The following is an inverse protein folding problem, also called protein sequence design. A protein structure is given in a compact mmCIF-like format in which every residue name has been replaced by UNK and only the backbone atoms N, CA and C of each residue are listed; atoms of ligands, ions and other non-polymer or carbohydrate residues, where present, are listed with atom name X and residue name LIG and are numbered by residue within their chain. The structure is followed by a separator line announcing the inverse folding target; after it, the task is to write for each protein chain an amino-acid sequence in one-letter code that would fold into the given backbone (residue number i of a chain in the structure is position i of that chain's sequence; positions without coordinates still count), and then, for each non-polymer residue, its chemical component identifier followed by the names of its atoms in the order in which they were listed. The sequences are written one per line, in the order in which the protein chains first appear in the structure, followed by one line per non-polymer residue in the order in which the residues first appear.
data_IF_207943400183
#
_entry.id   IF_207943400183
#
_cell.length_a   1.000
_cell.length_b   1.000
_cell.length_c   1.000
_cell.angle_alpha   90.00
_cell.angle_beta   90.00
_cell.angle_gamma   90.00
#
_symmetry.space_group_name_H-M   'P 1'
#
loop_
_entity.id
_entity.type
_entity.pdbx_description
1 polymer ?
#
# COMPACT_ATOMS: atom_id res chain seq x y z
N UNK A 1 119.61 -67.95 3.13
CA UNK A 1 118.92 -69.32 2.60
C UNK A 1 117.54 -69.01 2.72
N UNK A 2 116.50 -68.94 2.21
CA UNK A 2 115.15 -69.01 2.37
C UNK A 2 114.44 -70.09 1.90
N UNK A 3 113.47 -70.34 2.11
CA UNK A 3 111.79 -69.38 2.29
C UNK A 3 110.46 -70.12 2.61
N UNK A 4 109.68 -69.27 2.55
CA UNK A 4 108.09 -69.73 2.66
C UNK A 4 107.77 -70.20 4.10
N UNK A 5 106.33 -69.36 4.89
CA UNK A 5 105.22 -69.89 4.04
C UNK A 5 104.30 -69.39 4.62
N UNK A 6 103.26 -69.01 4.10
CA UNK A 6 101.61 -68.51 4.05
C UNK A 6 100.94 -68.42 6.02
N UNK A 7 99.69 -67.69 5.86
CA UNK A 7 98.55 -68.09 6.69
C UNK A 7 98.35 -67.36 7.80
N UNK A 8 97.02 -66.65 7.72
CA UNK A 8 96.20 -66.68 8.42
C UNK A 8 96.62 -66.70 9.96
N UNK A 9 95.79 -65.98 10.74
CA UNK A 9 94.55 -65.76 11.80
C UNK A 9 94.10 -64.66 12.59
N UNK A 10 92.74 -64.43 13.06
CA UNK A 10 92.04 -63.64 13.78
C UNK A 10 92.30 -63.41 15.44
N UNK A 11 91.56 -62.07 15.59
CA UNK A 11 91.18 -61.41 17.34
C UNK A 11 92.44 -60.94 17.70
N UNK A 12 92.13 -60.21 18.78
CA UNK A 12 90.82 -59.84 19.30
C UNK A 12 91.44 -58.06 19.83
N UNK A 13 90.04 -57.42 20.15
CA UNK A 13 89.75 -56.46 21.51
C UNK A 13 90.62 -55.31 21.38
N UNK A 14 89.26 -53.74 21.84
CA UNK A 14 89.74 -53.18 22.78
C UNK A 14 90.09 -51.98 22.63
N UNK A 15 89.14 -50.64 23.10
CA UNK A 15 89.17 -49.57 23.79
C UNK A 15 89.41 -48.28 23.21
N UNK A 16 88.34 -47.63 22.97
CA UNK A 16 88.74 -45.84 22.47
C UNK A 16 89.64 -44.98 23.44
N UNK A 17 90.80 -43.91 23.05
CA UNK A 17 90.16 -42.85 22.56
C UNK A 17 90.47 -41.41 21.98
N UNK A 18 89.44 -40.44 21.63
CA UNK A 18 89.51 -39.02 21.48
C UNK A 18 90.71 -38.61 20.26
N UNK A 19 90.50 -37.82 19.41
CA UNK A 19 91.08 -37.12 19.25
C UNK A 19 90.84 -36.01 17.83
N UNK A 20 90.56 -34.50 17.58
CA UNK A 20 91.45 -33.73 16.96
C UNK A 20 90.25 -32.72 15.70
N UNK A 21 90.30 -31.68 15.62
CA UNK A 21 90.27 -30.65 15.16
C UNK A 21 89.03 -30.08 14.18
N UNK A 22 88.34 -28.62 14.37
CA UNK A 22 87.51 -27.89 13.74
C UNK A 22 88.44 -26.59 12.73
N UNK A 23 88.17 -26.73 11.58
CA UNK A 23 88.02 -25.20 10.90
C UNK A 23 86.94 -24.52 10.37
N UNK A 24 86.22 -22.70 9.85
CA UNK A 24 85.66 -22.32 9.28
C UNK A 24 84.76 -22.42 8.88
N UNK A 25 84.05 -20.74 9.89
CA UNK A 25 82.64 -20.27 9.65
C UNK A 25 83.19 -19.25 7.96
N UNK A 26 82.45 -19.00 6.71
CA UNK A 26 82.65 -17.78 5.94
C UNK A 26 82.12 -16.63 6.43
N UNK A 27 82.23 -15.26 6.18
CA UNK A 27 81.98 -14.01 6.03
C UNK A 27 80.31 -13.59 5.95
N UNK A 28 79.62 -12.78 7.10
CA UNK A 28 78.66 -11.93 6.47
C UNK A 28 79.10 -10.99 5.38
N UNK A 29 78.46 -11.52 4.25
CA UNK A 29 78.48 -10.87 2.88
C UNK A 29 76.93 -10.44 2.93
N UNK A 30 77.34 -8.78 2.12
CA UNK A 30 76.30 -7.83 2.22
C UNK A 30 75.61 -7.98 0.91
N UNK A 31 74.28 -8.34 0.97
CA UNK A 31 72.99 -8.22 0.02
C UNK A 31 71.97 -7.07 0.05
N UNK A 32 72.43 -5.82 0.22
CA UNK A 32 71.60 -5.10 -0.91
C UNK A 32 69.69 -4.47 -0.34
N UNK A 33 69.50 -3.57 0.11
CA UNK A 33 68.35 -3.18 0.15
C UNK A 33 67.25 -4.03 -1.04
N UNK A 34 66.47 -5.08 -0.71
CA UNK A 34 65.31 -5.00 -1.60
C UNK A 34 64.23 -3.99 -1.18
N UNK A 35 64.21 -3.17 -2.20
CA UNK A 35 62.81 -2.09 -2.23
C UNK A 35 61.91 -3.31 -2.25
N UNK A 36 60.91 -2.58 -1.53
CA UNK A 36 59.93 -3.13 -1.40
C UNK A 36 58.81 -3.09 -2.37
N UNK A 37 59.08 -4.23 -3.37
CA UNK A 37 58.25 -3.87 -4.49
C UNK A 37 57.16 -4.18 -4.65
N UNK A 38 56.03 -3.41 -4.41
CA UNK A 38 54.69 -3.93 -4.30
C UNK A 38 54.28 -5.14 -4.84
N UNK A 39 53.54 -6.12 -3.80
CA UNK A 39 53.22 -7.26 -4.20
C UNK A 39 52.55 -8.21 -5.41
N UNK A 40 53.24 -8.11 -6.19
CA UNK A 40 52.12 -8.91 -7.71
C UNK A 40 51.08 -9.29 -7.61
N UNK A 41 50.39 -9.77 -6.71
CA UNK A 41 49.01 -10.16 -6.01
C UNK A 41 48.34 -8.92 -6.00
N UNK A 42 48.66 -7.94 -5.20
CA UNK A 42 48.34 -6.63 -4.79
C UNK A 42 47.48 -5.77 -6.05
N UNK A 43 47.95 -5.55 -7.34
CA UNK A 43 47.23 -4.83 -8.14
C UNK A 43 45.93 -5.43 -8.69
N UNK A 44 46.07 -7.26 -8.67
CA UNK A 44 44.80 -7.92 -9.08
C UNK A 44 43.93 -8.15 -8.28
N UNK A 45 44.95 -8.14 -6.61
CA UNK A 45 43.24 -7.75 -5.79
C UNK A 45 42.56 -6.52 -5.82
N UNK A 46 43.54 -5.61 -6.35
CA UNK A 46 42.98 -4.15 -6.39
C UNK A 46 41.73 -3.99 -7.73
N UNK A 47 42.49 -4.73 -9.27
CA UNK A 47 41.39 -4.43 -9.66
C UNK A 47 39.94 -5.23 -9.98
N UNK A 48 40.52 -5.92 -9.11
CA UNK A 48 39.40 -7.15 -8.78
C UNK A 48 38.06 -6.66 -7.41
N UNK A 49 38.78 -5.75 -6.82
CA UNK A 49 38.11 -5.25 -5.93
C UNK A 49 37.40 -3.82 -6.36
N UNK A 50 38.25 -3.17 -7.23
CA UNK A 50 37.49 -2.11 -7.68
C UNK A 50 36.43 -2.37 -9.33
N UNK A 51 36.52 -4.16 -9.56
CA UNK A 51 35.28 -4.30 -10.51
C UNK A 51 34.04 -4.57 -9.80
N UNK A 52 34.60 -5.43 -8.31
CA UNK A 52 32.82 -5.54 -7.69
C UNK A 52 32.59 -4.42 -7.53
N UNK A 53 33.57 -3.32 -6.86
CA UNK A 53 32.78 -1.73 -6.44
C UNK A 53 32.46 -1.22 -7.57
N UNK A 54 32.81 -1.46 -8.65
CA UNK A 54 32.08 -0.83 -9.88
C UNK A 54 30.73 -1.66 -10.52
N UNK A 55 30.50 -3.30 -10.22
CA UNK A 55 29.81 -3.77 -10.80
C UNK A 55 28.63 -3.34 -9.43
N UNK A 56 28.88 -3.04 -7.99
CA UNK A 56 27.72 -3.27 -7.07
C UNK A 56 27.31 -1.45 -7.26
N UNK A 57 27.81 -0.92 -7.79
CA UNK A 57 27.41 0.73 -8.35
C UNK A 57 26.80 0.21 -9.23
N UNK A 58 27.16 -0.12 -10.39
CA UNK A 58 26.30 -0.07 -11.48
C UNK A 58 24.67 -0.55 -11.05
N UNK A 59 24.90 -1.89 -10.06
CA UNK A 59 23.78 -2.65 -9.95
C UNK A 59 23.24 -1.42 -8.85
N UNK A 60 23.70 -0.94 -8.14
CA UNK A 60 22.47 -0.21 -7.73
C UNK A 60 21.86 1.22 -8.08
N UNK A 61 22.86 1.88 -9.11
CA UNK A 61 22.37 2.79 -9.86
C UNK A 61 21.53 2.34 -11.16
N UNK A 62 21.50 0.74 -11.31
CA UNK A 62 20.70 0.64 -12.45
C UNK A 62 19.28 0.14 -11.35
N UNK A 63 19.34 -0.10 -10.13
CA UNK A 63 18.47 -0.40 -9.22
C UNK A 63 17.55 0.54 -8.72
N UNK A 64 18.23 1.58 -8.88
CA UNK A 64 17.70 3.09 -7.92
C UNK A 64 16.63 3.52 -9.76
N UNK A 65 17.25 3.47 -10.36
CA UNK A 65 16.48 3.98 -11.53
C UNK A 65 15.13 2.80 -12.22
N UNK A 66 15.45 1.45 -11.90
CA UNK A 66 14.10 0.69 -12.35
C UNK A 66 13.63 0.61 -11.01
N UNK A 67 13.41 1.16 -10.12
CA UNK A 67 12.96 1.38 -8.32
C UNK A 67 11.38 1.96 -9.04
N UNK A 68 11.26 2.68 -9.86
CA UNK A 68 9.91 3.70 -10.09
C UNK A 68 9.44 2.56 -11.25
N UNK A 69 10.20 1.83 -12.15
CA UNK A 69 9.34 0.91 -12.74
C UNK A 69 8.64 -0.28 -11.94
N UNK A 70 9.56 -0.70 -11.17
CA UNK A 70 9.52 -1.56 -9.83
C UNK A 70 7.57 -1.11 -9.28
N UNK A 71 7.74 -0.06 -9.01
CA UNK A 71 7.16 0.38 -8.15
C UNK A 71 5.22 0.66 -8.84
N UNK A 72 5.61 1.37 -10.28
CA UNK A 72 4.54 1.23 -11.87
C UNK A 72 4.33 -0.60 -11.65
N UNK A 73 5.07 -1.34 -11.75
CA UNK A 73 4.84 -2.77 -12.09
C UNK A 73 4.22 -3.43 -10.93
N UNK A 74 4.03 -3.03 -9.54
CA UNK A 74 3.72 -3.38 -8.36
C UNK A 74 2.11 -2.99 -7.96
N UNK A 75 1.90 -1.97 -8.58
CA UNK A 75 0.55 -1.03 -8.43
C UNK A 75 -0.11 -1.85 -9.93
N UNK A 76 0.43 -2.25 -11.14
CA UNK A 76 0.14 -2.67 -11.90
C UNK A 76 -0.48 -4.36 -11.63
N UNK A 77 0.12 -4.81 -10.85
CA UNK A 77 -0.09 -5.91 -10.12
C UNK A 77 -1.42 -6.40 -9.68
N UNK A 78 -1.70 -5.09 -8.27
CA UNK A 78 -2.38 -4.67 -7.96
C UNK A 78 -3.41 -4.55 -8.36
N UNK A 79 -4.10 -3.58 -9.57
CA UNK A 79 -4.78 -3.20 -9.90
C UNK A 79 -5.36 -3.93 -10.82
N UNK A 80 -4.58 -5.41 -11.63
CA UNK A 80 -4.95 -6.34 -11.97
C UNK A 80 -5.14 -7.87 -10.96
N UNK A 81 -4.78 -7.53 -9.81
CA UNK A 81 -5.86 -8.52 -8.77
C UNK A 81 -7.03 -7.78 -8.29
N UNK A 82 -6.94 -6.92 -8.36
CA UNK A 82 -8.55 -5.93 -7.94
C UNK A 82 -9.84 -6.13 -9.28
N UNK A 83 -9.39 -6.34 -10.41
CA UNK A 83 -9.83 -6.40 -11.82
C UNK A 83 -10.16 -7.71 -11.80
N UNK A 84 -9.40 -8.61 -11.26
CA UNK A 84 -9.74 -10.33 -11.74
C UNK A 84 -10.87 -10.65 -11.63
N UNK A 85 -11.57 -10.49 -10.14
CA UNK A 85 -12.95 -11.13 -9.83
C UNK A 85 -13.73 -10.77 -10.51
N UNK A 86 -14.06 -9.91 -11.62
CA UNK A 86 -14.67 -9.05 -12.75
C UNK A 86 -14.39 -9.85 -14.01
N UNK A 87 -13.54 -10.09 -14.18
CA UNK A 87 -12.51 -10.82 -15.44
C UNK A 87 -13.02 -12.30 -15.47
N UNK A 88 -12.55 -12.61 -14.31
CA UNK A 88 -12.95 -14.00 -13.90
C UNK A 88 -14.50 -14.68 -13.86
N UNK A 89 -15.42 -14.09 -13.69
CA UNK A 89 -16.86 -13.47 -13.92
C UNK A 89 -17.37 -14.01 -14.99
N UNK A 90 -16.79 -12.61 -16.24
CA UNK A 90 -17.35 -12.81 -17.22
C UNK A 90 -16.31 -13.74 -18.14
N UNK A 91 -14.99 -14.49 -17.98
CA UNK A 91 -14.77 -15.69 -18.46
C UNK A 91 -15.31 -16.88 -17.86
N UNK A 92 -16.03 -17.52 -16.62
CA UNK A 92 -17.04 -17.99 -16.11
C UNK A 92 -17.95 -18.31 -17.32
N UNK A 93 -18.36 -16.89 -18.06
CA UNK A 93 -20.06 -17.01 -18.64
C UNK A 93 -19.38 -16.98 -20.13
N UNK A 94 -18.69 -17.42 -20.68
CA UNK A 94 -17.84 -18.14 -22.06
C UNK A 94 -17.17 -17.19 -22.40
N UNK A 95 -16.98 -15.87 -21.84
CA UNK A 95 -15.64 -14.46 -22.84
C UNK A 95 -14.40 -15.20 -22.64
N UNK A 96 -14.30 -14.72 -23.80
CA UNK A 96 -12.43 -15.21 -24.36
C UNK A 96 -11.58 -14.10 -22.98
N UNK A 97 -10.83 -14.52 -22.22
CA UNK A 97 -10.24 -13.96 -21.25
C UNK A 97 -9.90 -12.51 -21.83
N UNK A 98 -9.25 -12.33 -22.89
CA UNK A 98 -9.00 -10.99 -23.06
C UNK A 98 -9.44 -10.37 -23.48
N UNK A 99 -11.13 -10.78 -24.12
CA UNK A 99 -11.91 -9.68 -24.22
C UNK A 99 -12.65 -9.46 -22.96
N UNK A 100 -12.63 -10.36 -21.83
CA UNK A 100 -13.23 -10.03 -20.81
C UNK A 100 -12.51 -8.99 -20.12
N UNK A 101 -10.67 -8.97 -19.46
CA UNK A 101 -10.63 -7.92 -19.66
C UNK A 101 -10.19 -6.59 -20.30
N UNK A 102 -9.80 -6.35 -21.38
CA UNK A 102 -10.54 -5.77 -22.06
C UNK A 102 -11.51 -4.61 -21.86
N UNK A 103 -13.21 -5.46 -21.55
CA UNK A 103 -14.14 -5.00 -21.36
C UNK A 103 -14.21 -4.32 -20.29
N UNK A 104 -13.42 -5.09 -18.61
CA UNK A 104 -13.44 -4.44 -17.37
C UNK A 104 -12.47 -3.15 -17.62
N UNK A 105 -11.30 -3.01 -18.25
CA UNK A 105 -10.73 -2.14 -18.33
C UNK A 105 -11.39 -1.06 -19.29
N UNK A 106 -12.10 -1.34 -19.96
CA UNK A 106 -12.90 0.07 -20.94
C UNK A 106 -13.91 0.55 -20.19
N UNK A 107 -14.58 0.02 -19.13
CA UNK A 107 -15.08 0.18 -18.13
C UNK A 107 -14.60 0.55 -16.73
N UNK A 108 -13.66 0.80 -16.21
CA UNK A 108 -13.01 1.35 -15.40
C UNK A 108 -12.33 2.89 -16.13
N UNK A 109 -11.87 2.73 -17.35
CA UNK A 109 -11.45 3.96 -18.04
C UNK A 109 -12.93 4.81 -18.30
N UNK A 110 -13.53 4.66 -18.64
CA UNK A 110 -15.31 5.51 -19.05
C UNK A 110 -15.64 5.51 -17.74
N UNK A 111 -15.63 4.79 -16.49
CA UNK A 111 -16.09 5.24 -15.15
C UNK A 111 -15.42 6.49 -14.68
N UNK A 112 -13.92 6.46 -15.13
CA UNK A 112 -12.53 7.35 -14.26
C UNK A 112 -13.19 8.96 -15.30
N UNK A 113 -13.17 8.23 -16.48
CA UNK A 113 -13.28 9.45 -17.35
C UNK A 113 -14.35 10.48 -16.94
N UNK A 114 -15.44 9.83 -16.69
CA UNK A 114 -16.99 10.26 -16.42
C UNK A 114 -16.59 10.69 -15.16
N UNK A 115 -16.10 10.49 -14.13
CA UNK A 115 -15.65 10.90 -12.94
C UNK A 115 -15.21 12.14 -12.87
N UNK A 116 -14.05 11.97 -13.90
CA UNK A 116 -13.34 13.48 -14.07
C UNK A 116 -13.72 14.33 -14.59
N UNK A 117 -14.94 14.10 -15.52
CA UNK A 117 -15.50 15.07 -16.36
C UNK A 117 -16.26 16.19 -15.78
N UNK A 118 -17.20 14.78 -15.37
CA UNK A 118 -18.12 15.20 -14.12
C UNK A 118 -17.73 16.38 -12.82
N UNK A 119 -16.53 15.69 -12.57
CA UNK A 119 -15.80 16.76 -11.34
C UNK A 119 -15.33 18.23 -11.85
N UNK A 120 -14.54 17.71 -13.07
CA UNK A 120 -14.04 19.17 -13.59
C UNK A 120 -14.85 20.48 -14.03
N UNK A 121 -16.02 19.67 -14.81
CA UNK A 121 -17.13 20.58 -15.30
C UNK A 121 -18.00 20.84 -13.79
N UNK A 122 -17.65 20.47 -13.09
CA UNK A 122 -19.13 20.86 -11.53
C UNK A 122 -17.40 22.21 -10.59
N UNK A 123 -16.35 21.52 -11.08
CA UNK A 123 -15.94 22.81 -9.97
C UNK A 123 -15.05 23.58 -10.92
N UNK A 124 -15.16 23.68 -12.40
CA UNK A 124 -14.72 24.89 -13.11
C UNK A 124 -16.29 25.66 -12.84
N UNK A 125 -17.39 25.23 -12.82
CA UNK A 125 -18.57 25.67 -12.79
C UNK A 125 -18.56 26.97 -11.44
N UNK A 126 -18.15 26.29 -10.32
CA UNK A 126 -18.64 26.17 -9.09
C UNK A 126 -17.34 27.71 -8.81
N UNK A 127 -16.26 27.45 -9.48
CA UNK A 127 -15.36 28.64 -9.71
C UNK A 127 -15.35 30.15 -10.14
N UNK A 128 -16.27 29.50 -11.35
CA UNK A 128 -16.75 31.18 -12.13
C UNK A 128 -17.95 31.33 -11.25
N UNK A 129 -19.21 30.69 -10.60
CA UNK A 129 -20.17 30.68 -9.89
C UNK A 129 -19.81 31.78 -8.46
N UNK A 130 -18.53 31.02 -7.97
CA UNK A 130 -18.09 31.52 -6.88
C UNK A 130 -17.04 33.46 -6.98
N UNK A 131 -16.45 33.58 -8.35
CA UNK A 131 -15.80 34.75 -8.55
C UNK A 131 -16.85 35.62 -8.80
N UNK A 132 -17.77 35.59 -9.85
CA UNK A 132 -19.43 36.29 -10.07
C UNK A 132 -19.68 36.64 -8.75
N UNK A 133 -20.39 35.83 -8.28
CA UNK A 133 -21.42 35.65 -6.85
C UNK A 133 -20.81 35.75 -6.02
N UNK A 134 -19.65 36.16 -5.76
CA UNK A 134 -18.95 36.77 -4.25
C UNK A 134 -19.37 37.49 -3.46
N UNK A 135 -19.61 38.78 -3.62
CA UNK A 135 -20.65 39.87 -3.27
C UNK A 135 -21.89 39.68 -2.49
N UNK A 136 -22.68 38.95 -3.64
CA UNK A 136 -23.67 38.31 -2.83
C UNK A 136 -23.90 37.15 -1.98
N UNK A 137 -22.97 36.38 -1.98
CA UNK A 137 -22.40 35.45 -1.18
C UNK A 137 -22.65 35.58 0.66
N UNK A 138 -21.46 36.65 0.39
CA UNK A 138 -21.29 37.69 1.49
C UNK A 138 -22.43 38.08 2.10
N UNK A 139 -23.43 38.72 1.58
CA UNK A 139 -24.55 39.55 1.49
C UNK A 139 -25.38 38.24 2.49
N UNK A 140 -25.73 37.52 1.53
CA UNK A 140 -26.34 36.18 2.23
C UNK A 140 -26.08 35.36 3.47
N UNK A 141 -24.89 35.56 4.07
CA UNK A 141 -24.32 35.19 5.38
C UNK A 141 -24.18 36.42 5.78
N UNK A 142 -24.34 37.74 5.98
CA UNK A 142 -24.19 38.70 6.97
C UNK A 142 -25.62 38.65 6.67
N UNK A 143 -26.77 38.54 6.28
CA UNK A 143 -28.17 39.02 6.59
C UNK A 143 -28.21 37.34 7.39
N UNK A 144 -28.19 35.97 7.01
CA UNK A 144 -28.06 34.95 7.75
C UNK A 144 -27.60 35.18 9.37
N UNK A 145 -26.66 36.05 9.55
CA UNK A 145 -26.32 36.04 10.85
C UNK A 145 -26.79 37.06 11.69
N UNK A 146 -27.02 38.15 10.51
CA UNK A 146 -27.92 38.92 11.55
C UNK A 146 -28.77 39.09 11.98
N UNK A 147 -29.89 38.25 11.50
CA UNK A 147 -31.17 37.63 11.34
C UNK A 147 -31.39 36.56 12.24
N UNK A 148 -29.97 35.39 12.79
CA UNK A 148 -30.12 34.31 13.36
C UNK A 148 -29.72 34.46 14.76
N UNK A 149 -28.91 35.63 14.68
CA UNK A 149 -27.99 36.08 16.14
C UNK A 149 -28.09 37.20 16.92
N UNK A 150 -29.29 37.76 15.73
CA UNK A 150 -29.78 39.07 16.24
C UNK A 150 -28.52 40.67 16.62
N UNK A 151 -27.52 40.50 15.21
CA UNK A 151 -26.62 41.08 15.25
C UNK A 151 -26.50 42.44 13.91
N UNK A 152 -25.61 42.94 14.02
CA UNK A 152 -25.41 44.49 12.98
C UNK A 152 -24.20 44.57 12.31
N UNK A 153 -23.52 43.62 11.26
CA UNK A 153 -22.34 43.39 11.09
C UNK A 153 -22.58 44.26 9.40
N UNK A 154 -21.61 45.19 9.19
CA UNK A 154 -22.02 46.18 8.19
C UNK A 154 -21.27 45.98 7.42
N UNK A 155 -21.15 46.04 6.44
CA UNK A 155 -20.74 45.46 4.85
C UNK A 155 -19.23 46.22 4.21
N UNK A 156 -19.15 47.06 4.90
CA UNK A 156 -17.73 47.79 4.72
C UNK A 156 -16.67 47.77 5.06
N UNK A 157 -16.51 47.03 6.03
CA UNK A 157 -15.01 47.08 6.75
C UNK A 157 -14.73 45.20 6.41
N UNK A 158 -15.53 44.51 5.55
CA UNK A 158 -14.64 43.40 5.25
C UNK A 158 -14.99 43.05 3.72
N UNK A 159 -15.31 44.35 2.79
CA UNK A 159 -14.89 44.49 1.49
C UNK A 159 -14.11 45.07 0.68
N UNK A 160 -13.21 45.68 1.40
CA UNK A 160 -12.23 46.47 1.48
C UNK A 160 -10.97 45.35 1.33
N UNK A 161 -10.48 44.72 2.40
CA UNK A 161 -9.56 43.98 2.82
C UNK A 161 -9.16 42.29 2.07
N UNK A 162 -10.79 41.72 0.83
CA UNK A 162 -10.97 40.92 0.78
C UNK A 162 -10.69 40.70 -0.65
N UNK A 163 -11.35 41.80 -1.49
CA UNK A 163 -11.17 42.59 -2.91
C UNK A 163 -9.59 42.96 -3.65
N UNK A 164 -9.22 43.54 -2.75
CA UNK A 164 -7.38 43.95 -3.13
C UNK A 164 -5.95 42.93 -2.90
N UNK A 165 -6.78 41.44 -2.08
CA UNK A 165 -5.74 40.55 -1.44
C UNK A 165 -4.63 39.77 -2.93
N UNK A 166 -3.77 40.32 -2.19
CA UNK A 166 -2.37 39.86 -3.40
C UNK A 166 -2.51 38.02 -3.73
N UNK A 167 -3.23 37.78 -3.39
CA UNK A 167 -3.48 36.43 -3.49
C UNK A 167 -4.21 35.30 -4.72
N UNK A 168 -5.15 36.53 -5.19
CA UNK A 168 -6.18 36.21 -5.99
C UNK A 168 -5.09 36.49 -7.45
N UNK A 169 -4.56 37.56 -7.20
CA UNK A 169 -3.23 37.97 -8.31
C UNK A 169 -2.43 37.39 -8.42
N UNK A 170 -1.45 36.68 -7.64
CA UNK A 170 -0.65 36.14 -7.83
C UNK A 170 -1.20 34.85 -8.22
N UNK A 171 -2.32 34.04 -7.37
CA UNK A 171 -2.74 32.76 -8.00
C UNK A 171 -3.40 32.63 -9.62
N UNK A 172 -3.85 34.05 -10.19
CA UNK A 172 -3.89 33.92 -11.99
C UNK A 172 -2.84 34.47 -12.61
N UNK A 173 -1.57 34.92 -11.94
CA UNK A 173 -0.33 35.10 -12.53
C UNK A 173 0.38 34.05 -12.39
N UNK A 174 0.23 33.14 -11.45
CA UNK A 174 1.09 31.84 -11.30
C UNK A 174 0.68 30.56 -12.30
N UNK A 175 -0.74 30.68 -12.41
CA UNK A 175 -1.48 29.73 -13.36
C UNK A 175 -1.27 30.04 -14.99
N UNK A 176 -0.73 31.31 -15.04
CA UNK A 176 -0.41 31.88 -16.73
C UNK A 176 1.28 31.18 -17.10
N UNK A 177 2.12 31.20 -16.31
CA UNK A 177 3.61 30.68 -16.34
C UNK A 177 4.44 29.28 -16.19
N UNK A 178 2.96 28.72 -15.75
CA UNK A 178 3.28 26.78 -15.45
C UNK A 178 2.64 26.37 -17.03
N UNK A 179 2.17 26.68 -18.50
CA UNK A 179 1.67 25.91 -18.97
C UNK A 179 2.95 24.91 -19.60
N UNK A 180 4.48 24.93 -20.18
CA UNK A 180 5.19 24.17 -20.64
C UNK A 180 5.12 22.93 -19.49
N UNK A 181 5.75 23.27 -17.77
CA UNK A 181 6.00 22.13 -16.72
C UNK A 181 4.47 21.37 -16.76
N UNK A 182 3.55 22.32 -16.82
CA UNK A 182 2.04 20.90 -16.80
C UNK A 182 1.76 20.43 -17.92
N UNK A 183 2.27 20.75 -19.13
CA UNK A 183 2.34 19.97 -20.13
C UNK A 183 3.35 18.98 -20.32
N UNK A 184 4.74 18.89 -19.33
CA UNK A 184 5.41 17.96 -19.58
C UNK A 184 4.99 17.13 -18.52
N UNK A 185 4.53 17.29 -17.42
CA UNK A 185 3.97 16.45 -16.06
C UNK A 185 2.69 15.97 -16.43
N UNK A 186 1.94 16.00 -17.45
CA UNK A 186 0.54 15.33 -17.94
C UNK A 186 0.88 14.72 -18.72
N UNK A 187 1.74 14.55 -19.68
CA UNK A 187 2.50 13.84 -20.75
C UNK A 187 3.48 12.41 -19.76
N UNK A 188 3.83 12.78 -18.95
CA UNK A 188 4.64 12.10 -18.13
C UNK A 188 4.00 11.45 -17.10
N UNK A 189 2.63 11.70 -16.69
CA UNK A 189 1.61 10.95 -15.92
C UNK A 189 0.86 10.21 -16.94
N UNK A 190 0.62 10.46 -18.02
CA UNK A 190 -0.13 10.04 -18.61
C UNK A 190 0.49 8.49 -19.79
N UNK A 191 2.00 8.76 -19.29
CA UNK A 191 2.85 7.48 -19.96
C UNK A 191 2.95 6.80 -18.67
N UNK A 192 3.20 7.28 -17.62
CA UNK A 192 2.73 6.39 -16.13
C UNK A 192 1.51 5.92 -16.39
N UNK A 193 0.50 6.27 -15.94
CA UNK A 193 -0.77 6.23 -16.26
C UNK A 193 -0.83 4.47 -17.53
N UNK A 194 -0.74 4.54 -18.80
CA UNK A 194 -0.44 3.55 -19.42
C UNK A 194 0.21 2.52 -19.50
N UNK A 195 1.41 3.06 -18.98
CA UNK A 195 2.26 2.27 -18.83
C UNK A 195 1.96 1.01 -17.33
N UNK A 196 0.77 1.29 -16.54
CA UNK A 196 0.39 0.91 -15.39
C UNK A 196 -0.97 0.26 -16.08
N UNK A 197 -1.49 0.61 -17.04
CA UNK A 197 -2.77 0.39 -17.64
C UNK A 197 -2.39 -1.00 -18.43
N UNK A 198 -1.38 -1.02 -19.23
CA UNK A 198 -0.68 -2.05 -20.07
C UNK A 198 -0.35 -3.40 -18.64
N UNK A 199 1.19 -3.05 -18.30
CA UNK A 199 1.19 -4.12 -17.39
C UNK A 199 -0.41 -4.85 -16.40
N UNK A 200 -1.11 -4.03 -15.99
CA UNK A 200 -2.24 -4.43 -15.53
C UNK A 200 -3.52 -5.53 -16.32
N UNK A 201 -3.19 -4.78 -17.49
CA UNK A 201 -4.39 -5.75 -18.34
C UNK A 201 -3.43 -6.67 -18.89
N UNK A 202 -2.05 -6.73 -18.92
CA UNK A 202 -1.43 -8.18 -19.35
C UNK A 202 -1.51 -9.15 -18.50
N UNK A 203 -1.16 -8.67 -17.02
CA UNK A 203 -1.53 -9.40 -15.74
C UNK A 203 -2.59 -10.00 -15.62
N UNK A 204 -3.87 -9.38 -15.82
CA UNK A 204 -5.12 -9.80 -15.66
C UNK A 204 -5.18 -11.07 -16.98
N UNK A 205 -5.12 -10.33 -18.18
CA UNK A 205 -5.18 -11.19 -19.51
C UNK A 205 -4.51 -12.79 -19.29
N UNK A 206 -3.30 -12.38 -18.95
CA UNK A 206 -2.47 -13.79 -19.06
C UNK A 206 -2.07 -14.00 -17.80
N UNK A 207 -3.33 -13.61 -16.86
CA UNK A 207 -3.30 -14.42 -15.10
C UNK A 207 -2.86 -16.05 -14.74
N UNK A 208 -3.50 -16.94 -15.89
CA UNK A 208 -3.40 -18.18 -15.68
C UNK A 208 -2.32 -18.72 -16.56
N UNK A 209 -1.28 -17.96 -17.07
CA UNK A 209 -0.12 -18.41 -17.76
C UNK A 209 1.51 -17.58 -16.50
N UNK A 210 0.81 -16.45 -16.01
CA UNK A 210 1.70 -15.90 -15.40
C UNK A 210 1.52 -17.12 -14.08
N UNK A 211 0.56 -17.47 -13.79
CA UNK A 211 0.71 -18.29 -12.52
C UNK A 211 1.18 -19.78 -12.59
N UNK A 212 0.81 -20.57 -14.37
CA UNK A 212 1.63 -21.46 -14.58
C UNK A 212 3.26 -21.11 -14.81
N UNK A 213 3.76 -20.09 -15.33
CA UNK A 213 4.97 -19.81 -15.38
C UNK A 213 5.84 -19.90 -13.74
N UNK A 214 5.26 -19.33 -13.08
CA UNK A 214 6.16 -19.07 -11.64
C UNK A 214 5.45 -20.30 -10.87
N UNK A 215 4.63 -21.17 -11.02
CA UNK A 215 4.71 -22.55 -10.42
C UNK A 215 6.23 -23.96 -11.24
N UNK A 216 6.21 -23.79 -12.97
CA UNK A 216 7.16 -24.58 -13.01
C UNK A 216 8.25 -24.00 -12.43
N UNK A 217 8.80 -23.01 -12.10
CA UNK A 217 10.22 -23.32 -11.89
C UNK A 217 9.94 -23.75 -9.69
N UNK A 218 9.04 -24.20 -9.07
CA UNK A 218 9.00 -24.91 -7.83
C UNK A 218 8.57 -25.90 -7.94
N UNK A 219 9.15 -26.91 -7.17
CA UNK A 219 8.95 -28.42 -6.99
C UNK A 219 7.61 -28.84 -6.57
N UNK A 220 6.92 -29.72 -7.10
CA UNK A 220 5.51 -30.13 -7.08
C UNK A 220 5.00 -29.79 -5.94
N UNK A 221 6.04 -30.16 -4.76
CA UNK A 221 5.55 -30.36 -3.44
C UNK A 221 4.52 -28.90 -3.13
N UNK A 222 5.39 -27.93 -3.46
CA UNK A 222 5.13 -26.50 -3.48
C UNK A 222 4.27 -25.67 -4.04
N UNK A 223 4.08 -26.60 -5.47
CA UNK A 223 2.93 -25.87 -6.59
C UNK A 223 1.51 -25.80 -5.63
N UNK A 224 1.15 -26.60 -5.05
CA UNK A 224 -0.40 -26.85 -4.37
C UNK A 224 -0.43 -25.55 -2.92
N UNK A 225 0.67 -25.22 -2.85
CA UNK A 225 0.74 -24.28 -1.04
C UNK A 225 0.39 -22.84 -2.34
N UNK A 226 1.00 -22.42 -3.01
CA UNK A 226 1.39 -21.00 -3.41
C UNK A 226 0.29 -21.33 -4.72
N UNK A 227 -0.92 -22.25 -5.26
CA UNK A 227 -1.85 -21.89 -6.02
C UNK A 227 -2.64 -21.28 -4.91
N UNK A 228 -2.83 -21.82 -3.57
CA UNK A 228 -3.69 -21.81 -2.69
C UNK A 228 -3.77 -20.38 -1.68
N UNK A 229 -2.12 -20.29 -2.06
CA UNK A 229 -2.04 -18.50 -1.50
C UNK A 229 -2.87 -17.63 -2.55
N UNK A 230 -2.35 -17.99 -3.79
CA UNK A 230 -2.91 -17.02 -5.13
C UNK A 230 -4.45 -16.88 -5.15
N UNK A 231 -5.40 -18.12 -4.81
CA UNK A 231 -6.51 -18.06 -4.95
C UNK A 231 -6.91 -17.22 -3.58
N UNK A 232 -6.55 -17.26 -2.13
CA UNK A 232 -6.95 -16.62 -1.17
C UNK A 232 -6.66 -15.11 -1.53
N UNK A 233 -5.65 -14.57 -1.80
CA UNK A 233 -4.87 -13.48 -2.06
C UNK A 233 -5.86 -13.12 -3.47
N UNK A 234 -6.42 -13.62 -4.66
CA UNK A 234 -7.92 -12.91 -5.50
C UNK A 234 -8.89 -12.70 -4.55
N UNK A 235 -9.25 -13.53 -4.05
CA UNK A 235 -10.52 -13.58 -2.92
C UNK A 235 -10.70 -12.97 -1.91
N UNK A 236 -10.01 -12.89 -1.46
CA UNK A 236 -9.30 -11.61 -0.14
C UNK A 236 -9.42 -10.04 -1.01
N UNK A 237 -8.56 -9.92 -1.38
CA UNK A 237 -8.50 -8.87 -2.41
C UNK A 237 -9.83 -8.26 -3.03
N UNK A 238 -10.31 -9.13 -3.69
CA UNK A 238 -11.87 -9.40 -4.93
C UNK A 238 -12.90 -8.65 -3.88
N UNK A 239 -12.84 -9.41 -2.81
CA UNK A 239 -13.79 -9.47 -1.80
C UNK A 239 -13.81 -7.82 -1.40
N UNK A 240 -12.44 -7.73 -0.73
CA UNK A 240 -12.53 -6.28 -0.05
C UNK A 240 -12.94 -4.89 -1.36
N UNK A 241 -12.17 -5.18 -2.52
CA UNK A 241 -12.53 -4.08 -3.21
C UNK A 241 -14.17 -4.18 -3.64
N UNK A 242 -14.58 -5.45 -3.98
CA UNK A 242 -16.21 -5.42 -4.00
C UNK A 242 -17.17 -4.80 -2.71
N UNK A 243 -16.96 -5.00 -1.70
CA UNK A 243 -17.55 -4.57 -0.38
C UNK A 243 -17.22 -3.33 -0.55
N UNK A 244 -16.10 -2.57 -1.22
CA UNK A 244 -16.15 -1.24 -0.89
C UNK A 244 -16.63 0.09 -1.94
N UNK A 245 -16.37 -0.85 -3.13
CA UNK A 245 -16.98 -0.81 -4.30
C UNK A 245 -18.61 -0.30 -4.39
N UNK A 246 -19.43 -1.44 -3.31
CA UNK A 246 -20.84 -1.67 -3.13
C UNK A 246 -21.06 -0.75 -2.08
N UNK A 247 -20.45 -0.58 -1.22
CA UNK A 247 -20.84 0.44 -0.01
C UNK A 247 -20.63 1.87 -0.55
N UNK A 248 -19.46 2.12 -1.96
CA UNK A 248 -19.18 3.40 -2.51
C UNK A 248 -21.01 3.34 -3.23
N UNK A 249 -21.01 2.91 -3.93
CA UNK A 249 -22.78 3.29 -4.51
C UNK A 249 -23.91 3.20 -3.85
N UNK A 250 -24.21 2.22 -2.39
CA UNK A 250 -24.89 3.13 -1.61
C UNK A 250 -24.55 4.24 -0.93
N UNK A 251 -23.75 4.45 -0.64
CA UNK A 251 -23.15 5.69 -0.41
C UNK A 251 -23.68 6.52 -1.22
N UNK A 252 -22.97 7.03 -1.94
CA UNK A 252 -23.42 7.77 -3.27
C UNK A 252 -25.00 7.86 -3.76
N UNK A 253 -25.71 6.64 -3.86
CA UNK A 253 -27.41 6.83 -3.88
C UNK A 253 -28.21 7.83 -2.79
N UNK A 254 -27.22 7.12 -1.54
CA UNK A 254 -28.19 7.40 -0.15
C UNK A 254 -27.62 9.20 -0.49
N UNK A 255 -26.64 9.78 -0.35
CA UNK A 255 -26.15 11.37 -0.52
C UNK A 255 -26.97 12.13 -1.78
N UNK A 256 -26.96 11.13 -3.08
CA UNK A 256 -27.71 11.72 -4.09
C UNK A 256 -29.07 12.25 -3.57
N UNK A 257 -29.64 10.94 -3.19
CA UNK A 257 -31.04 11.11 -2.76
C UNK A 257 -31.53 12.54 -1.85
N UNK A 258 -30.71 12.83 -0.95
CA UNK A 258 -30.63 14.19 -0.25
C UNK A 258 -30.42 14.99 -1.11
N UNK A 259 -29.14 15.20 -1.40
CA UNK A 259 -28.97 16.14 -1.94
C UNK A 259 -29.73 17.21 -3.36
N UNK A 260 -30.47 15.78 -3.86
CA UNK A 260 -31.30 16.25 -4.51
C UNK A 260 -32.47 16.72 -4.22
N UNK A 261 -33.34 16.40 -3.14
CA UNK A 261 -33.94 17.00 -1.82
C UNK A 261 -33.69 18.39 -1.59
N UNK A 262 -32.44 18.59 -1.33
CA UNK A 262 -32.35 20.03 -0.94
C UNK A 262 -32.07 20.57 -2.58
N UNK A 263 -32.16 20.50 -3.20
CA UNK A 263 -31.90 20.94 -4.59
C UNK A 263 -30.69 21.67 -4.73
N UNK A 264 -29.53 20.87 -4.26
CA UNK A 264 -28.05 21.38 -4.16
C UNK A 264 -27.55 20.84 -5.46
N UNK A 265 -26.81 22.12 -5.96
CA UNK A 265 -26.62 22.00 -7.57
C UNK A 265 -25.37 21.11 -7.57
N UNK A 266 -25.33 20.31 -9.09
CA UNK A 266 -24.24 19.05 -9.24
C UNK A 266 -24.16 18.02 -7.97
N UNK A 267 -25.53 18.12 -7.43
CA UNK A 267 -25.46 16.36 -6.87
C UNK A 267 -25.60 15.30 -7.25
N UNK A 268 -25.56 14.81 -8.33
CA UNK A 268 -24.84 13.61 -8.82
C UNK A 268 -23.13 13.63 -8.52
N UNK A 269 -22.94 14.89 -8.84
CA UNK A 269 -21.20 14.61 -8.69
C UNK A 269 -20.80 14.74 -7.81
N UNK A 270 -21.48 15.27 -6.41
CA UNK A 270 -20.99 15.26 -5.21
C UNK A 270 -21.73 14.07 -4.55
N UNK A 271 -22.56 13.43 -5.29
CA UNK A 271 -22.98 11.81 -4.77
C UNK A 271 -21.86 11.16 -4.98
N UNK A 272 -21.14 11.07 -6.09
CA UNK A 272 -20.38 10.03 -6.71
C UNK A 272 -19.22 10.38 -6.22
N UNK A 273 -18.68 11.65 -6.19
CA UNK A 273 -17.64 12.26 -5.13
C UNK A 273 -17.56 11.57 -3.54
N UNK A 274 -18.71 11.81 -2.63
CA UNK A 274 -18.71 11.16 -1.33
C UNK A 274 -19.26 9.78 -1.36
N UNK A 275 -19.55 8.94 -2.15
CA UNK A 275 -19.52 7.59 -2.51
C UNK A 275 -18.05 6.70 -2.57
N UNK A 276 -17.43 7.14 -3.48
CA UNK A 276 -16.13 7.04 -3.76
C UNK A 276 -14.71 7.49 -2.83
N UNK A 277 -14.63 8.47 -2.45
CA UNK A 277 -14.19 9.59 -1.21
C UNK A 277 -13.97 8.44 0.32
N UNK A 278 -14.94 8.54 0.80
CA UNK A 278 -15.17 7.49 1.86
C UNK A 278 -15.04 5.93 1.91
N UNK A 279 -14.98 5.76 0.91
CA UNK A 279 -14.61 4.11 1.06
C UNK A 279 -13.31 3.82 0.50
N UNK A 280 -12.76 4.34 -0.32
CA UNK A 280 -11.79 4.18 -0.91
C UNK A 280 -10.60 5.36 0.13
N UNK A 281 -10.65 6.15 0.77
CA UNK A 281 -9.84 7.18 1.67
C UNK A 281 -9.78 6.66 3.00
N UNK A 282 -8.96 5.57 3.69
CA UNK A 282 -9.23 5.55 5.31
C UNK A 282 -9.08 6.58 5.91
N UNK A 283 -9.71 6.35 7.06
CA UNK A 283 -9.91 7.29 8.56
C UNK A 283 -10.25 8.76 8.03
N UNK A 284 -9.82 9.26 7.12
CA UNK A 284 -9.93 10.39 6.94
C UNK A 284 -11.39 10.73 5.71
N UNK A 285 -11.35 9.91 4.94
CA UNK A 285 -12.32 9.78 3.88
C UNK A 285 -13.39 10.47 3.64
N UNK A 286 -14.64 9.72 4.75
CA UNK A 286 -15.55 10.49 5.48
C UNK A 286 -15.93 12.07 5.22
N UNK A 287 -14.72 12.27 6.18
CA UNK A 287 -14.89 13.52 6.45
C UNK A 287 -14.65 14.56 5.24
N UNK A 288 -13.45 14.15 4.48
CA UNK A 288 -13.20 14.71 3.25
C UNK A 288 -14.57 14.71 2.54
N UNK A 289 -15.31 13.89 1.94
CA UNK A 289 -15.68 13.29 1.50
C UNK A 289 -17.55 14.15 1.94
N UNK A 290 -17.66 14.39 2.75
CA UNK A 290 -18.59 15.04 3.33
C UNK A 290 -18.40 16.73 3.10
N UNK A 291 -17.08 16.75 3.16
CA UNK A 291 -16.62 18.73 3.55
C UNK A 291 -17.09 19.47 2.22
N UNK A 292 -17.00 18.24 0.81
CA UNK A 292 -17.58 19.32 -0.44
C UNK A 292 -18.85 19.73 -0.47
N UNK A 293 -19.31 18.56 -0.19
CA UNK A 293 -21.49 18.58 -0.46
C UNK A 293 -21.72 19.64 0.87
N UNK A 294 -20.75 19.98 1.80
CA UNK A 294 -21.55 20.87 2.64
C UNK A 294 -21.55 22.01 2.29
N UNK A 295 -19.61 22.43 1.67
CA UNK A 295 -19.35 23.50 1.15
C UNK A 295 -20.20 23.80 -0.18
N UNK A 296 -20.84 23.11 -0.62
CA UNK A 296 -21.67 23.59 -1.88
C UNK A 296 -23.16 23.95 -1.35
N UNK A 297 -23.41 23.10 -0.58
CA UNK A 297 -25.05 23.36 0.27
C UNK A 297 -24.95 24.59 0.83
N UNK A 298 -24.18 25.30 1.51
CA UNK A 298 -23.92 26.10 2.16
C UNK A 298 -24.27 27.66 1.36
N UNK A 299 -23.58 27.62 0.27
CA UNK A 299 -23.67 28.62 -0.94
C UNK A 299 -25.04 29.03 -1.52
N UNK A 300 -26.06 27.35 -1.15
CA UNK A 300 -27.10 27.69 -1.27
C UNK A 300 -28.30 28.33 -0.24
N UNK A 301 -28.52 27.87 0.90
CA UNK A 301 -28.71 27.95 1.92
C UNK A 301 -27.69 27.71 3.63
N UNK A 302 -27.35 28.62 4.21
CA UNK A 302 -26.82 27.86 5.22
C UNK A 302 -27.20 26.57 6.49
N UNK A 303 -28.29 26.61 6.13
CA UNK A 303 -29.39 25.41 6.94
C UNK A 303 -29.09 24.53 5.89
N UNK A 304 -28.75 24.36 4.76
CA UNK A 304 -28.70 23.38 3.92
C UNK A 304 -27.12 22.66 4.16
N UNK A 305 -26.42 23.41 4.54
CA UNK A 305 -25.06 22.64 5.42
C UNK A 305 -25.16 21.85 6.41
N UNK A 306 -25.77 22.27 7.55
CA UNK A 306 -26.45 21.69 8.92
C UNK A 306 -27.25 20.07 8.59
N UNK A 307 -28.12 20.19 7.13
CA UNK A 307 -28.58 18.84 7.12
C UNK A 307 -27.91 18.21 6.77
N UNK A 308 -26.88 18.32 5.67
CA UNK A 308 -26.00 17.51 4.88
C UNK A 308 -25.02 16.91 5.88
N UNK A 309 -23.98 18.49 7.33
CA UNK A 309 -23.49 17.43 8.03
C UNK A 309 -24.73 16.21 9.17
N UNK A 310 -25.36 16.58 9.59
CA UNK A 310 -26.48 15.90 10.25
C UNK A 310 -26.72 14.46 9.26
N UNK A 311 -27.21 14.48 8.51
CA UNK A 311 -27.11 13.24 7.16
C UNK A 311 -25.65 12.61 6.99
N UNK A 312 -24.73 13.65 6.89
CA UNK A 312 -22.89 12.22 6.99
C UNK A 312 -22.92 12.01 7.99
N UNK A 313 -23.57 12.41 9.65
CA UNK A 313 -22.81 12.11 10.60
C UNK A 313 -23.87 10.38 10.87
N UNK A 314 -25.22 10.59 10.49
CA UNK A 314 -25.88 9.49 10.74
C UNK A 314 -25.80 8.35 9.75
N UNK A 315 -25.69 8.56 8.34
CA UNK A 315 -25.27 7.87 7.31
C UNK A 315 -23.93 7.00 7.94
N UNK A 316 -22.85 7.91 8.55
CA UNK A 316 -21.78 7.07 8.80
C UNK A 316 -22.06 6.05 10.15
N UNK A 317 -22.87 6.37 11.10
CA UNK A 317 -23.25 5.40 12.15
C UNK A 317 -24.18 4.38 11.77
N UNK A 318 -24.89 4.14 10.39
CA UNK A 318 -25.67 3.52 9.74
C UNK A 318 -24.37 2.40 9.08
N UNK A 319 -23.47 2.89 8.31
CA UNK A 319 -22.41 2.48 7.38
C UNK A 319 -21.78 1.90 8.67
N UNK A 320 -20.88 2.16 9.77
CA UNK A 320 -20.09 1.80 10.97
C UNK A 320 -21.12 0.52 11.61
N UNK A 321 -22.20 0.94 11.90
CA UNK A 321 -23.15 -0.38 12.51
C UNK A 321 -23.84 -1.43 11.75
N UNK A 322 -24.46 -1.10 10.76
CA UNK A 322 -25.09 -1.89 9.40
C UNK A 322 -24.60 -2.65 8.80
N UNK A 323 -24.09 -1.19 7.87
CA UNK A 323 -23.35 -1.94 6.11
C UNK A 323 -22.26 -2.60 6.71
N UNK A 324 -21.12 -2.19 7.14
CA UNK A 324 -19.62 -2.66 7.13
C UNK A 324 -19.82 -3.61 7.81
N UNK A 325 -20.36 -3.89 9.19
CA UNK A 325 -20.35 -5.98 9.29
C UNK A 325 -20.90 -7.03 8.29
N UNK A 326 -22.68 -6.30 7.94
CA UNK A 326 -22.71 -7.55 6.83
C UNK A 326 -21.67 -7.43 5.56
N UNK A 327 -21.01 -6.77 5.05
CA UNK A 327 -20.77 -6.32 3.88
C UNK A 327 -19.09 -6.85 3.54
N UNK A 328 -18.45 -6.74 4.96
CA UNK A 328 -16.97 -6.58 5.20
C UNK A 328 -16.84 -7.73 5.91
N UNK A 329 -17.45 -8.50 6.42
CA UNK A 329 -17.20 -10.01 7.43
C UNK A 329 -16.79 -10.84 7.25
N UNK A 330 -16.53 -11.38 5.60
CA UNK A 330 -16.33 -12.46 4.75
C UNK A 330 -15.21 -11.72 3.83
N UNK A 331 -14.29 -10.35 3.72
CA UNK A 331 -13.52 -10.28 3.10
C UNK A 331 -12.09 -10.35 3.44
N UNK A 332 -12.00 -9.70 4.58
CA UNK A 332 -10.26 -9.26 5.44
C UNK A 332 -10.83 -8.91 6.77
N UNK A 333 -10.57 -10.22 7.46
CA UNK A 333 -10.05 -10.09 9.21
C UNK A 333 -8.77 -9.49 9.43
N UNK A 334 -8.22 -7.99 9.24
CA UNK A 334 -7.30 -7.48 9.90
C UNK A 334 -7.46 -6.65 10.57
N UNK A 335 -6.55 -6.97 12.32
CA UNK A 335 -6.96 -5.22 13.26
C UNK A 335 -6.29 -4.28 12.96
N UNK A 336 -7.17 -3.46 13.13
CA UNK A 336 -7.39 -1.84 12.84
C UNK A 336 -5.90 -1.55 12.69
N UNK A 337 -5.37 -1.71 13.60
CA UNK A 337 -4.42 -1.41 14.13
C UNK A 337 -3.27 -1.41 12.75
N UNK A 338 -3.38 -2.43 12.69
CA UNK A 338 -2.29 -3.18 11.56
C UNK A 338 -2.67 -2.61 9.78
N UNK A 339 -4.44 -2.40 9.89
CA UNK A 339 -4.83 -1.75 8.93
C UNK A 339 -4.76 -0.61 8.87
N UNK A 340 -4.56 0.12 9.76
CA UNK A 340 -3.76 1.87 10.32
C UNK A 340 -2.45 2.05 9.78
N UNK A 341 -1.90 1.30 10.48
CA UNK A 341 -0.28 1.39 10.14
C UNK A 341 0.37 0.77 8.58
N UNK A 342 -0.38 0.00 7.75
CA UNK A 342 -0.24 -0.51 6.30
C UNK A 342 -0.44 0.94 5.74
N UNK A 343 -1.90 1.55 5.67
CA UNK A 343 -2.17 2.65 5.02
C UNK A 343 -1.26 4.06 4.97
N UNK A 344 -0.60 3.82 6.50
CA UNK A 344 0.43 4.98 6.83
C UNK A 344 1.46 4.60 5.95
N UNK A 345 2.19 3.15 6.17
CA UNK A 345 3.28 2.61 5.46
C UNK A 345 3.32 3.00 4.30
N UNK A 346 2.20 2.67 3.84
CA UNK A 346 1.68 2.63 2.25
C UNK A 346 1.81 4.58 1.38
N UNK A 347 1.29 5.42 2.08
CA UNK A 347 1.32 6.29 1.81
C UNK A 347 2.92 6.98 1.81
N UNK A 348 3.65 6.35 2.86
CA UNK A 348 5.19 6.98 3.02
C UNK A 348 5.55 6.56 2.19
N UNK A 349 5.67 5.31 1.13
CA UNK A 349 6.05 4.53 0.13
C UNK A 349 6.32 4.93 -1.23
N UNK A 350 4.57 4.90 -0.97
CA UNK A 350 4.02 4.83 -2.45
C UNK A 350 2.71 6.30 -2.90
N UNK A 351 3.03 7.08 -2.01
CA UNK A 351 1.96 8.11 -1.65
C UNK A 351 0.31 7.87 -1.96
N UNK A 352 -0.79 8.47 -2.13
CA UNK A 352 -2.56 8.23 -2.81
C UNK A 352 -2.32 6.94 -2.99
N UNK A 353 -1.43 6.26 -3.74
CA UNK A 353 -1.57 5.18 -4.39
C UNK A 353 -1.66 3.99 -3.64
N UNK A 354 -0.03 4.45 -2.64
CA UNK A 354 -0.06 3.13 -1.57
C UNK A 354 -0.75 3.19 -0.27
N UNK A 355 -1.57 4.72 -0.10
CA UNK A 355 -2.86 3.84 0.83
C UNK A 355 -3.99 3.52 0.16
N UNK A 356 -4.18 3.45 -1.07
CA UNK A 356 -5.35 2.75 -1.59
C UNK A 356 -5.10 1.09 -1.38
N UNK A 357 -3.90 0.49 -2.11
CA UNK A 357 -3.67 -0.55 -1.89
C UNK A 357 -2.66 -1.05 -1.13
N UNK A 358 -2.80 -0.50 -0.17
CA UNK A 358 -2.16 -1.07 1.52
C UNK A 358 -2.51 -2.31 2.47
N UNK A 359 -3.97 -2.24 2.18
CA UNK A 359 -5.16 -3.01 3.00
C UNK A 359 -4.64 -4.25 2.17
N UNK A 360 -5.21 -3.92 0.76
CA UNK A 360 -5.06 -5.55 0.23
C UNK A 360 -3.63 -6.12 -0.15
N UNK A 361 -2.57 -5.00 0.16
CA UNK A 361 -1.06 -5.75 0.43
C UNK A 361 -0.71 -6.28 1.82
N UNK A 362 -1.38 -6.12 2.73
CA UNK A 362 -1.15 -6.40 3.82
C UNK A 362 -2.03 -7.90 4.26
N UNK A 363 -3.25 -7.73 3.38
CA UNK A 363 -4.13 -8.88 3.22
C UNK A 363 -3.75 -9.84 2.53
N UNK A 364 -2.93 -9.39 1.65
CA UNK A 364 -2.34 -10.99 0.83
C UNK A 364 -0.54 -11.06 1.53
N UNK A 365 -0.14 -10.50 1.72
CA UNK A 365 0.92 -10.72 2.77
C UNK A 365 1.22 -11.69 3.83
N UNK A 366 0.12 -11.17 4.58
CA UNK A 366 -0.58 -12.48 5.92
C UNK A 366 -1.03 -13.41 5.21
N UNK A 367 -1.73 -13.54 4.51
CA UNK A 367 -2.20 -14.69 3.71
C UNK A 367 -1.08 -15.95 3.26
N UNK A 368 -0.03 -15.20 2.65
CA UNK A 368 1.51 -16.04 2.45
C UNK A 368 2.22 -16.21 3.78
N UNK A 369 1.94 -15.23 4.52
CA UNK A 369 2.65 -15.69 5.46
C UNK A 369 2.06 -17.15 6.86
N UNK A 370 1.20 -16.47 6.36
CA UNK A 370 0.16 -17.33 7.63
C UNK A 370 0.19 -19.06 6.52
N UNK A 371 0.67 -19.18 5.62
CA UNK A 371 0.61 -20.51 4.65
C UNK A 371 2.01 -21.03 5.18
N UNK A 372 2.83 -20.19 4.83
CA UNK A 372 3.89 -20.38 5.89
C UNK A 372 4.58 -20.90 7.21
N UNK A 373 4.03 -19.57 7.99
CA UNK A 373 3.88 -19.72 9.25
C UNK A 373 2.87 -20.70 9.68
N UNK A 374 3.52 -21.80 10.47
CA UNK A 374 2.63 -22.78 11.27
C UNK A 374 2.49 -22.14 12.43
N UNK A 375 0.90 -21.93 12.72
CA UNK A 375 0.37 -21.08 14.16
C UNK A 375 0.38 -22.43 14.68
N UNK A 376 1.71 -22.11 16.40
CA UNK A 376 0.82 -22.97 17.22
C UNK A 376 -0.01 -22.98 18.15
N UNK A 377 -0.80 -23.64 18.49
CA UNK A 377 -1.65 -23.40 19.64
C UNK A 377 -1.18 -22.65 20.56
N UNK A 378 -1.54 -21.91 21.27
CA UNK A 378 -0.94 -21.00 21.97
C UNK A 378 -1.20 -21.93 23.58
N UNK A 379 -0.14 -22.04 24.53
CA UNK A 379 -0.44 -22.66 25.55
C UNK A 379 -1.67 -21.42 26.35
N UNK A 380 -2.15 -22.83 27.09
CA UNK A 380 -3.66 -21.93 27.70
C UNK A 380 -3.02 -21.66 28.88
N UNK A 381 -1.96 -20.25 29.16
CA UNK A 381 -1.77 -19.63 30.04
C UNK A 381 -2.64 -18.63 30.66
N UNK A 382 -3.42 -18.22 32.33
CA UNK A 382 -3.98 -17.48 32.48
C UNK A 382 -3.92 -16.15 32.21
N UNK A 383 -2.50 -15.70 31.78
CA UNK A 383 -2.12 -14.54 31.34
C UNK A 383 -2.37 -14.03 29.48
N UNK A 384 -2.73 -15.06 29.09
CA UNK A 384 -3.52 -15.18 27.50
C UNK A 384 -5.28 -15.20 27.37
N UNK A 385 -5.54 -15.30 28.38
CA UNK A 385 -6.82 -15.06 28.84
C UNK A 385 -6.79 -13.76 29.83
N UNK A 386 -6.72 -12.25 28.95
CA UNK A 386 -7.00 -11.19 29.92
C UNK A 386 -8.73 -11.74 30.26
N UNK A 387 -8.17 -10.57 31.68
CA UNK A 387 -9.78 -11.21 32.88
C UNK A 387 -10.79 -10.95 31.73
N UNK A 388 -11.18 -12.08 31.76
CA UNK A 388 -12.52 -12.09 31.58
C UNK A 388 -13.69 -11.84 32.97
N UNK A 389 -14.66 -10.47 32.89
CA UNK A 389 -15.07 -10.59 34.12
C UNK A 389 -16.46 -12.11 34.23
N UNK A 390 -15.86 -12.28 35.20
CA UNK A 390 -16.34 -13.63 35.23
C UNK A 390 -18.03 -13.14 36.34
N UNK A 391 -18.91 -13.05 35.28
CA UNK A 391 -20.45 -12.53 35.74
C UNK A 391 -20.88 -12.36 34.58
N UNK A 392 -21.87 -13.13 33.84
CA UNK A 392 -23.44 -13.63 33.45
C UNK A 392 -23.47 -14.69 33.22
N UNK A 393 -24.09 -15.39 34.48
CA UNK A 393 -25.16 -16.16 34.51
C UNK A 393 -26.18 -15.55 34.15
N UNK A 394 -27.33 -15.75 33.32
CA UNK A 394 -28.46 -15.03 33.03
C UNK A 394 -28.94 -14.67 33.81
N UNK A 395 -29.56 -13.86 34.71
CA UNK A 395 -30.26 -13.94 35.74
C UNK A 395 -31.53 -14.76 35.88
N UNK A 396 -31.86 -15.32 34.42
CA UNK A 396 -33.12 -16.46 33.91
C UNK A 396 -32.42 -17.43 34.36
N UNK A 397 -31.52 -17.99 34.58
CA UNK A 397 -30.85 -19.17 34.76
C UNK A 397 -30.97 -19.56 36.71
N UNK A 398 -30.81 -18.21 37.28
CA UNK A 398 -30.93 -17.90 38.69
C UNK A 398 -32.72 -17.95 39.00
N UNK A 399 -33.13 -17.47 38.19
CA UNK A 399 -34.49 -17.56 38.84
C UNK A 399 -35.71 -18.80 38.91
N UNK A 400 -34.94 -19.26 37.24
CA UNK A 400 -35.43 -20.75 37.16
C UNK A 400 -34.98 -22.33 38.31
N UNK A 401 -33.83 -21.93 38.52
CA UNK A 401 -33.31 -23.09 39.65
C UNK A 401 -34.13 -22.92 40.91
N UNK A 402 -34.47 -21.82 41.05
CA UNK A 402 -35.39 -21.04 42.29
C UNK A 402 -36.70 -21.19 42.28
N UNK A 403 -37.38 -22.00 41.06
CA UNK A 403 -38.93 -22.19 40.80
C UNK A 403 -38.69 -23.38 40.25
N UNK A 404 -37.87 -24.26 40.58
CA UNK A 404 -37.78 -25.79 40.22
C UNK A 404 -37.89 -26.88 42.15
N UNK A 405 -39.53 -26.78 42.07
CA UNK A 405 -39.07 -27.60 43.58
C UNK A 405 -38.22 -28.95 43.18
N UNK A 406 -37.75 -29.53 44.53
CA UNK A 406 -37.25 -30.75 44.46
C UNK A 406 -38.38 -32.09 44.36
N UNK A 407 -38.16 -32.74 43.52
CA UNK A 407 -38.97 -33.56 42.69
C UNK A 407 -39.45 -34.46 43.87
N UNK A 408 -41.12 -34.86 43.93
CA UNK A 408 -41.22 -36.05 44.44
C UNK A 408 -41.42 -37.38 43.50
N UNK A 409 -40.40 -37.77 44.04
CA UNK A 409 -40.24 -39.83 43.03
C UNK A 409 -40.88 -40.10 44.00
N UNK A 410 -41.34 -41.04 43.21
CA UNK A 410 -42.65 -41.81 43.28
C UNK A 410 -43.26 -42.90 42.47
#
# INVERSE_FOLDING_TARGET
MAPTDDTAQITSEAATPAGTAPPAQPPAGAEQGRGAGMPRWLPRAMVLALALVACFQLGSWAFHQLTGLLINILIAFFLALAVEPAVSWMAARGLRRGLATAIVFLGVIIASAGFITMMGSMLAGQIVDMVEDFPDYLDKVIRWINQTFDTDLSRVEVQDSLVHSDWLRKYVQNSASGVLDVSAQVLGGLFQLLTILLFSFYFAADGPRLRRALCSVLPPAKQAEVLRAWEIAVNKTGGYLYSRGLMALISGIAHYILLQILEVPYAPALAVWVGLVSQFIPTIGTYLAGALPMLIAFTVDPWYAVWVLGFVVIYQQFENYVLQPKLTAKSVDIHPAVAFGSVVAGTALLGAVGALIAIPAVATLQAFLGAYVKRYDVTDDPRVHGHRRRGDTPLLTRLRRALTPPGREG
#
